data_IF_281086692748
#
_entry.id   IF_281086692748
#
_cell.length_a   1.000
_cell.length_b   1.000
_cell.length_c   1.000
_cell.angle_alpha   90.00
_cell.angle_beta   90.00
_cell.angle_gamma   90.00
#
_symmetry.space_group_name_H-M   'P 1'
#
loop_
_entity.id
_entity.type
_entity.pdbx_description
1 polymer ?
#
# COMPACT_ATOMS: atom_id res chain seq x y z
N UNK A 1 -3.93 -26.88 -17.19
CA UNK A 1 -3.45 -25.61 -17.73
C UNK A 1 -4.25 -24.45 -17.12
N UNK A 2 -5.42 -24.28 -17.01
CA UNK A 2 -6.05 -23.39 -16.10
C UNK A 2 -5.72 -23.04 -14.60
N UNK A 3 -5.39 -24.47 -14.27
CA UNK A 3 -5.59 -24.51 -12.89
C UNK A 3 -3.95 -23.86 -12.44
N UNK A 4 -2.80 -24.43 -13.47
CA UNK A 4 -1.56 -24.02 -13.05
C UNK A 4 -1.07 -22.57 -13.14
N UNK A 5 -1.90 -21.83 -13.87
CA UNK A 5 -1.69 -20.37 -14.28
C UNK A 5 -2.50 -20.02 -13.20
N UNK A 6 -3.68 -20.09 -12.61
CA UNK A 6 -3.90 -19.62 -11.38
C UNK A 6 -3.11 -19.41 -10.46
N UNK A 7 -2.59 -21.03 -9.50
CA UNK A 7 -1.60 -20.98 -8.94
C UNK A 7 -0.81 -20.29 -9.13
N UNK A 8 -0.10 -20.19 -10.43
CA UNK A 8 1.03 -19.30 -10.44
C UNK A 8 1.34 -17.84 -10.15
N UNK A 9 -0.35 -17.20 -10.63
CA UNK A 9 -0.82 -15.89 -10.35
C UNK A 9 -0.87 -15.95 -8.62
N UNK A 10 -1.71 -16.93 -8.04
CA UNK A 10 -1.67 -16.70 -6.30
C UNK A 10 0.07 -16.65 -5.75
N UNK A 11 0.51 -17.62 -6.22
CA UNK A 11 1.99 -17.32 -5.88
C UNK A 11 2.88 -16.49 -5.96
N UNK A 12 3.00 -15.25 -7.03
CA UNK A 12 3.49 -14.71 -7.71
C UNK A 12 2.91 -13.26 -7.06
N UNK A 13 1.81 -13.16 -6.89
CA UNK A 13 0.61 -12.00 -5.56
C UNK A 13 1.37 -12.06 -4.38
N UNK A 14 1.12 -13.36 -4.24
CA UNK A 14 1.72 -13.47 -2.40
C UNK A 14 3.11 -13.41 -2.26
N UNK A 15 3.88 -13.66 -3.05
CA UNK A 15 5.66 -13.33 -3.25
C UNK A 15 5.37 -11.61 -3.37
N UNK A 16 5.27 -11.32 -3.83
CA UNK A 16 5.30 -9.53 -4.34
C UNK A 16 4.92 -8.76 -3.21
N UNK A 17 3.88 -9.34 -2.88
CA UNK A 17 2.88 -8.53 -1.49
C UNK A 17 3.89 -8.48 -0.19
N UNK A 18 4.24 -9.78 -0.37
CA UNK A 18 5.59 -10.56 0.81
C UNK A 18 6.64 -9.70 0.69
N UNK A 19 7.23 -9.50 -0.14
CA UNK A 19 8.05 -8.68 -0.80
C UNK A 19 8.23 -7.00 -0.25
N UNK A 20 7.35 -6.46 -0.78
CA UNK A 20 6.88 -5.05 -0.47
C UNK A 20 7.02 -5.09 1.20
N UNK A 21 6.11 -6.17 1.55
CA UNK A 21 5.87 -5.83 3.17
C UNK A 21 7.40 -5.60 3.63
N UNK A 22 8.13 -6.63 3.22
CA UNK A 22 9.32 -7.02 3.70
C UNK A 22 10.36 -5.51 3.67
N UNK A 23 10.16 -5.16 2.74
CA UNK A 23 10.94 -3.96 2.40
C UNK A 23 10.48 -2.64 2.68
N UNK A 24 9.14 -2.66 2.91
CA UNK A 24 8.54 -1.09 3.49
C UNK A 24 8.54 -1.51 5.39
N UNK A 25 8.61 -2.18 5.61
CA UNK A 25 8.33 -2.44 7.00
C UNK A 25 9.11 -1.43 7.72
N UNK A 26 10.22 -1.39 7.61
CA UNK A 26 11.22 -0.56 8.54
C UNK A 26 11.09 1.06 8.59
N UNK A 27 10.73 1.46 7.07
CA UNK A 27 10.08 2.84 6.62
C UNK A 27 8.86 3.03 7.82
N UNK A 28 7.53 2.15 7.32
CA UNK A 28 6.57 2.43 7.94
C UNK A 28 6.31 2.63 9.57
N UNK A 29 7.44 1.69 10.46
CA UNK A 29 7.83 1.32 11.49
C UNK A 29 8.19 2.97 12.19
N UNK A 30 9.64 3.08 11.19
CA UNK A 30 10.22 4.73 11.21
C UNK A 30 8.96 5.85 11.50
N UNK A 31 8.49 6.00 10.49
CA UNK A 31 7.42 6.91 10.12
C UNK A 31 6.14 6.87 11.67
N UNK A 32 5.55 5.75 12.05
CA UNK A 32 4.69 5.62 12.87
C UNK A 32 5.18 5.99 14.14
N UNK A 33 6.47 5.24 14.63
CA UNK A 33 7.02 5.81 15.34
C UNK A 33 7.34 7.29 15.91
N UNK A 34 7.61 7.91 15.22
CA UNK A 34 7.92 9.34 14.79
C UNK A 34 6.47 10.66 14.80
N UNK A 35 5.61 9.58 14.51
CA UNK A 35 3.94 10.36 14.72
C UNK A 35 2.94 9.85 15.42
N UNK A 36 3.05 8.66 16.41
CA UNK A 36 2.30 8.12 16.98
C UNK A 36 2.64 7.83 18.15
N UNK A 37 3.86 7.58 18.64
CA UNK A 37 5.00 7.11 19.61
C UNK A 37 5.27 5.61 19.58
N UNK A 38 6.05 5.06 20.66
CA UNK A 38 6.27 3.46 20.25
C UNK A 38 5.05 2.64 20.08
N UNK A 39 3.99 2.70 21.74
CA UNK A 39 2.48 2.03 21.72
C UNK A 39 2.13 1.65 20.65
N UNK A 40 1.73 2.92 20.16
CA UNK A 40 0.52 2.67 19.06
C UNK A 40 1.26 2.37 17.62
N UNK A 41 2.35 2.79 17.51
CA UNK A 41 3.22 2.40 16.34
C UNK A 41 3.56 0.98 15.78
N UNK A 42 3.45 0.10 17.00
CA UNK A 42 3.58 -1.42 17.21
C UNK A 42 2.02 -1.89 16.13
N UNK A 43 1.26 -1.87 17.30
CA UNK A 43 -0.53 -2.20 16.69
C UNK A 43 -0.60 -1.69 14.96
N UNK A 44 -0.61 -0.68 14.59
CA UNK A 44 -0.94 0.04 13.51
C UNK A 44 0.00 -0.39 12.26
N UNK A 45 1.31 -1.13 12.52
CA UNK A 45 2.09 -1.80 11.90
C UNK A 45 1.95 -2.60 11.18
N UNK A 46 1.49 -3.42 11.95
CA UNK A 46 0.77 -5.07 11.84
C UNK A 46 -0.78 -4.84 11.09
N UNK A 47 -1.28 -3.62 11.01
CA UNK A 47 -2.45 -3.10 10.56
C UNK A 47 -2.03 -2.78 8.91
N UNK A 48 -1.17 -1.60 8.59
CA UNK A 48 -0.33 -1.40 7.60
C UNK A 48 -0.32 -2.82 6.81
N UNK A 49 1.00 -3.62 7.72
CA UNK A 49 1.45 -5.36 6.97
C UNK A 49 -0.16 -5.85 6.23
N UNK A 50 -0.96 -6.06 7.17
CA UNK A 50 -2.13 -6.55 6.37
C UNK A 50 -3.21 -6.22 5.84
N UNK A 51 -3.21 -4.76 5.35
CA UNK A 51 -3.91 -4.05 4.33
C UNK A 51 -2.81 -4.35 2.89
N UNK A 52 -1.77 -4.43 2.93
CA UNK A 52 -0.65 -4.52 2.28
C UNK A 52 -0.90 -6.19 1.42
N UNK A 53 -0.82 -7.35 1.98
CA UNK A 53 -1.29 -8.56 1.97
C UNK A 53 -2.60 -8.63 1.16
N UNK A 54 -3.98 -8.35 1.99
CA UNK A 54 -5.34 -8.10 1.51
C UNK A 54 -5.50 -7.27 0.32
N UNK A 55 -4.31 -6.05 -0.26
CA UNK A 55 -4.06 -5.73 -1.47
C UNK A 55 -3.96 -6.13 -2.67
N UNK A 56 -2.92 -6.68 -1.92
CA UNK A 56 -2.15 -7.76 -3.27
C UNK A 56 -2.77 -8.92 -3.80
N UNK A 57 -3.34 -9.48 -2.83
CA UNK A 57 -4.05 -10.44 -2.90
C UNK A 57 -5.05 -10.33 -4.21
N UNK A 58 -6.29 -9.10 -3.16
CA UNK A 58 -7.05 -8.91 -4.21
C UNK A 58 -6.90 -8.09 -5.62
N UNK A 59 -5.66 -7.59 -5.74
CA UNK A 59 -5.19 -6.54 -7.17
C UNK A 59 -4.69 -7.60 -7.90
N UNK A 60 -3.88 -8.65 -7.47
CA UNK A 60 -3.43 -9.73 -8.64
C UNK A 60 -4.84 -10.32 -9.27
N UNK A 61 -5.82 -10.51 -8.76
CA UNK A 61 -6.95 -11.56 -9.55
C UNK A 61 -8.13 -10.38 -10.21
N UNK A 62 -7.91 -10.39 -10.99
CA UNK A 62 -9.27 -8.87 -11.98
C UNK A 62 -10.04 -10.40 -12.30
N UNK A 63 -11.58 -10.60 -12.02
CA UNK A 63 -12.09 -11.61 -12.28
C UNK A 63 -12.78 -11.10 -14.00
N UNK A 64 -12.59 -9.62 -14.43
CA UNK A 64 -12.40 -9.76 -15.74
C UNK A 64 -11.95 -10.40 -16.84
N UNK A 65 -10.77 -10.73 -16.59
CA UNK A 65 -9.89 -11.74 -17.23
C UNK A 65 -9.86 -13.22 -17.52
N UNK A 66 -10.37 -13.80 -16.23
CA UNK A 66 -11.06 -15.14 -16.14
C UNK A 66 -12.25 -15.11 -17.32
N UNK A 67 -12.94 -14.52 -17.10
CA UNK A 67 -14.54 -14.83 -17.93
C UNK A 67 -14.32 -15.19 -19.41
N UNK A 68 -13.05 -14.83 -19.96
CA UNK A 68 -12.80 -14.75 -21.13
C UNK A 68 -12.13 -16.46 -21.32
N UNK A 69 -11.88 -17.18 -20.84
CA UNK A 69 -11.29 -18.20 -20.36
C UNK A 69 -12.91 -19.38 -20.20
N UNK A 70 -13.72 -18.87 -19.88
CA UNK A 70 -15.01 -19.61 -19.91
C UNK A 70 -15.54 -19.95 -21.39
N UNK A 71 -16.32 -20.78 -20.93
CA UNK A 71 -16.77 -21.49 -22.83
C UNK A 71 -18.15 -20.02 -22.95
N UNK A 72 -18.05 -20.22 -23.90
CA UNK A 72 -18.97 -19.13 -24.56
C UNK A 72 -20.44 -19.66 -24.92
N UNK A 73 -20.82 -18.89 -23.46
CA UNK A 73 -22.55 -19.11 -22.84
C UNK A 73 -23.29 -19.03 -24.81
N UNK A 74 -23.84 -20.12 -24.79
CA UNK A 74 -24.58 -20.22 -26.28
C UNK A 74 -25.48 -19.14 -26.78
N UNK A 75 -24.40 -18.57 -27.80
CA UNK A 75 -25.19 -17.69 -28.97
C UNK A 75 -24.13 -16.00 -29.07
N UNK A 76 -22.97 -16.43 -28.39
CA UNK A 76 -21.91 -15.32 -28.90
C UNK A 76 -20.82 -15.63 -29.03
N UNK A 77 -20.42 -15.37 -30.37
CA UNK A 77 -18.98 -15.75 -31.33
C UNK A 77 -18.10 -15.12 -30.74
N UNK A 78 -17.54 -15.85 -29.92
CA UNK A 78 -16.31 -15.02 -29.30
C UNK A 78 -15.45 -16.46 -29.46
N UNK A 79 -14.18 -16.39 -30.57
CA UNK A 79 -13.57 -17.10 -29.94
C UNK A 79 -12.68 -17.95 -28.90
N UNK A 80 -12.92 -19.05 -29.02
CA UNK A 80 -12.21 -19.83 -27.88
C UNK A 80 -10.68 -19.27 -27.82
N UNK A 81 -9.93 -18.38 -27.60
CA UNK A 81 -8.61 -18.13 -26.98
C UNK A 81 -7.61 -18.92 -26.75
N UNK A 82 -6.95 -19.58 -27.69
CA UNK A 82 -6.11 -21.17 -27.38
C UNK A 82 -4.91 -20.46 -26.22
N UNK A 83 -4.79 -21.30 -25.41
CA UNK A 83 -4.01 -20.95 -24.14
C UNK A 83 -2.56 -21.57 -24.52
N UNK A 84 -2.18 -20.07 -25.73
CA UNK A 84 -0.46 -20.52 -25.89
C UNK A 84 0.44 -19.72 -25.06
N UNK A 85 1.30 -20.04 -25.53
CA UNK A 85 2.31 -20.21 -24.10
C UNK A 85 3.09 -18.70 -23.91
N UNK A 86 2.86 -18.05 -24.98
CA UNK A 86 2.92 -16.61 -25.04
C UNK A 86 2.10 -15.24 -24.39
N UNK A 87 0.93 -16.43 -24.17
CA UNK A 87 -0.52 -15.40 -23.45
C UNK A 87 -0.17 -15.93 -21.46
N UNK A 88 0.56 -16.90 -21.58
CA UNK A 88 0.38 -17.46 -20.26
C UNK A 88 1.25 -16.32 -19.40
N UNK A 89 2.93 -16.23 -20.07
CA UNK A 89 3.61 -14.93 -19.49
C UNK A 89 3.19 -12.98 -19.64
N UNK A 90 2.21 -13.15 -20.69
CA UNK A 90 1.67 -11.91 -20.25
C UNK A 90 0.62 -11.99 -19.55
N UNK A 91 -0.23 -12.91 -19.10
CA UNK A 91 -0.66 -12.92 -17.79
C UNK A 91 -0.32 -12.84 -16.67
N UNK A 92 0.79 -13.55 -16.64
CA UNK A 92 1.33 -13.15 -15.39
C UNK A 92 2.17 -12.06 -15.20
N UNK A 93 2.64 -11.50 -16.21
CA UNK A 93 3.11 -9.86 -16.25
C UNK A 93 1.86 -9.07 -15.67
N UNK A 94 0.67 -9.13 -16.48
CA UNK A 94 -0.51 -8.37 -15.58
C UNK A 94 -0.78 -8.78 -14.22
N UNK A 95 -0.62 -9.80 -14.01
CA UNK A 95 -1.24 -10.26 -12.61
C UNK A 95 -0.06 -9.33 -11.46
N UNK A 96 1.12 -9.71 -11.70
CA UNK A 96 2.27 -8.99 -11.18
C UNK A 96 2.38 -7.14 -11.00
N UNK A 97 1.61 -6.56 -12.02
CA UNK A 97 2.10 -5.50 -12.27
C UNK A 97 0.71 -4.87 -11.71
N UNK A 98 -0.41 -5.59 -11.74
CA UNK A 98 -1.65 -4.94 -11.07
C UNK A 98 -1.60 -5.41 -9.20
N UNK A 99 -1.27 -6.58 -8.87
CA UNK A 99 -0.75 -6.51 -7.16
C UNK A 99 -0.20 -5.42 -6.87
N UNK A 100 1.38 -4.93 -7.57
CA UNK A 100 1.99 -3.90 -7.55
C UNK A 100 1.58 -2.48 -7.38
N UNK A 101 0.54 -2.00 -8.50
CA UNK A 101 -0.19 -0.86 -8.60
C UNK A 101 -1.34 -0.54 -7.32
N UNK A 102 -2.01 -2.11 -7.11
CA UNK A 102 -2.76 -2.22 -6.12
C UNK A 102 -2.02 -1.53 -4.66
N UNK A 103 -0.77 -2.50 -4.08
CA UNK A 103 -0.44 -1.86 -2.85
C UNK A 103 0.26 -0.57 -3.12
N UNK A 104 1.04 0.17 -4.36
CA UNK A 104 1.09 1.11 -4.31
C UNK A 104 0.29 1.89 -3.98
N UNK A 105 -1.31 2.36 -4.03
CA UNK A 105 -2.33 2.76 -4.17
C UNK A 105 -2.20 3.12 -2.76
N UNK A 106 -2.42 1.87 -2.11
CA UNK A 106 -2.59 2.02 -0.38
C UNK A 106 -1.16 2.51 0.45
N UNK A 107 -0.02 2.32 -0.17
CA UNK A 107 0.95 2.86 0.20
C UNK A 107 0.86 4.53 -0.07
N UNK A 108 0.35 4.79 -1.06
CA UNK A 108 0.61 6.29 -1.87
C UNK A 108 -0.37 6.84 -0.80
N UNK A 109 -1.77 6.42 -0.47
CA UNK A 109 -3.00 7.03 0.48
C UNK A 109 -2.05 6.89 2.14
N UNK A 110 -1.83 5.56 2.42
CA UNK A 110 -0.93 5.67 3.70
C UNK A 110 0.28 6.50 4.28
N UNK A 111 1.05 7.45 3.05
CA UNK A 111 2.24 8.21 3.16
C UNK A 111 1.40 9.55 2.99
N UNK A 112 0.93 9.67 2.08
CA UNK A 112 -0.44 11.15 2.21
C UNK A 112 -0.50 11.61 3.60
N UNK A 113 -1.29 10.55 4.34
CA UNK A 113 -2.15 10.66 5.62
C UNK A 113 -1.33 11.02 6.56
N UNK A 114 0.22 10.22 6.99
CA UNK A 114 1.20 10.52 7.32
C UNK A 114 1.50 11.67 7.26
N UNK A 115 1.94 11.47 6.53
CA UNK A 115 2.64 13.43 6.04
C UNK A 115 2.23 14.42 6.21
N UNK A 116 0.41 14.24 6.19
CA UNK A 116 -0.39 15.11 6.48
C UNK A 116 -0.19 15.38 7.90
N UNK A 117 -0.50 14.22 8.99
CA UNK A 117 0.30 14.26 9.87
C UNK A 117 1.21 14.77 10.87
N UNK A 118 2.48 14.64 9.91
CA UNK A 118 3.41 15.72 10.09
C UNK A 118 3.26 16.12 9.94
N UNK A 119 2.90 17.29 9.35
CA UNK A 119 2.86 18.52 8.79
C UNK A 119 1.91 19.37 10.04
N UNK A 120 1.13 18.95 10.53
CA UNK A 120 0.52 19.39 11.66
C UNK A 120 0.87 19.19 13.02
N UNK A 121 1.39 17.70 13.31
CA UNK A 121 2.35 18.11 14.44
C UNK A 121 3.57 18.99 14.61
N UNK A 122 4.12 19.26 13.05
CA UNK A 122 5.32 19.91 13.13
C UNK A 122 5.11 21.54 13.25
N UNK A 123 3.44 21.75 12.29
CA UNK A 123 3.41 23.45 12.61
C UNK A 123 2.90 23.49 14.17
N UNK A 124 2.02 22.79 14.71
CA UNK A 124 2.07 22.61 16.32
C UNK A 124 3.30 23.09 17.31
N UNK A 125 4.29 22.68 16.90
CA UNK A 125 5.89 22.45 17.40
C UNK A 125 6.19 23.61 17.77
N UNK A 126 6.05 24.08 16.36
CA UNK A 126 6.56 25.58 15.67
C UNK A 126 5.98 26.67 16.80
N UNK A 127 4.49 26.64 16.41
CA UNK A 127 4.08 27.84 17.19
C UNK A 127 3.81 27.88 18.83
N UNK A 128 4.19 26.67 19.45
CA UNK A 128 4.25 26.56 20.74
C UNK A 128 5.86 27.11 21.57
N UNK A 129 7.15 26.78 20.34
CA UNK A 129 8.06 27.37 20.36
C UNK A 129 7.72 28.54 20.72
N UNK A 130 7.53 29.60 19.53
CA UNK A 130 7.30 30.74 19.31
C UNK A 130 6.41 31.60 20.44
N UNK A 131 5.53 31.06 21.12
CA UNK A 131 4.62 31.46 22.67
C UNK A 131 5.84 31.16 23.51
N UNK A 132 7.04 30.93 24.09
CA UNK A 132 7.32 30.18 24.91
C UNK A 132 8.61 31.73 24.99
N UNK A 133 9.05 31.51 23.75
CA UNK A 133 9.94 32.96 23.43
C UNK A 133 9.45 34.50 23.89
N UNK A 134 8.44 34.30 23.04
CA UNK A 134 7.60 35.91 23.53
C UNK A 134 7.52 35.79 24.76
N UNK A 135 6.71 35.30 25.69
CA UNK A 135 6.84 34.91 27.26
C UNK A 135 7.95 35.86 27.62
N UNK A 136 9.31 35.00 27.35
CA UNK A 136 10.40 34.97 28.08
C UNK A 136 10.89 36.87 27.49
N UNK A 137 10.57 37.07 26.47
CA UNK A 137 10.95 38.25 25.89
C UNK A 137 10.26 39.62 26.98
N UNK A 138 8.76 39.49 27.54
CA UNK A 138 8.47 40.34 28.43
C UNK A 138 8.63 40.25 29.41
N UNK A 139 9.22 39.30 30.50
CA UNK A 139 9.48 39.67 31.62
C UNK A 139 10.76 40.41 32.11
N UNK A 140 11.90 40.55 30.91
CA UNK A 140 12.85 41.51 30.74
C UNK A 140 12.72 42.50 30.83
N UNK A 141 11.73 43.32 30.48
CA UNK A 141 11.33 44.43 30.06
C UNK A 141 11.03 45.39 31.66
N UNK A 142 10.46 44.80 32.21
CA UNK A 142 10.10 44.84 33.55
C UNK A 142 11.18 45.76 34.64
N UNK A 143 12.06 45.34 34.45
CA UNK A 143 13.19 45.62 35.46
C UNK A 143 14.30 46.36 35.40
N UNK A 144 13.91 47.97 34.30
CA UNK A 144 14.58 48.93 34.01
C UNK A 144 13.87 50.05 34.85
#
# INVERSE_FOLDING_TARGET
MFYALFVAIVVVALAASLAVVRFFDPAVHKILQRTLGPDLADAWRRYISFAILVAGISGGVRPWNLEQYLPPSAGKGSTQLDITGARWLLELWNALTETLRSIALIMLLFFLCSMMAYVIARSLELRRARELEAGKGGDTSGLE
#
